data_IF_482586735488
#
_entry.id   IF_482586735488
#
_cell.length_a   1.000
_cell.length_b   1.000
_cell.length_c   1.000
_cell.angle_alpha   90.00
_cell.angle_beta   90.00
_cell.angle_gamma   90.00
#
_symmetry.space_group_name_H-M   'P 1'
#
loop_
_entity.id
_entity.type
_entity.pdbx_description
1 polymer ?
#
# COMPACT_ATOMS: atom_id res chain seq x y z
N UNK A 1 7.50 -22.26 -5.23
CA UNK A 1 8.04 -21.71 -5.39
C UNK A 1 8.17 -20.80 -4.74
N UNK A 2 9.94 -20.54 -4.41
CA UNK A 2 10.67 -19.03 -3.61
C UNK A 2 10.43 -17.82 -4.23
N UNK A 3 10.43 -16.95 -2.90
CA UNK A 3 10.25 -15.54 -3.90
C UNK A 3 11.96 -15.08 -4.25
N UNK A 4 11.54 -14.61 -5.95
CA UNK A 4 12.64 -14.08 -6.69
C UNK A 4 12.74 -12.43 -6.47
N UNK A 5 14.33 -11.80 -6.39
CA UNK A 5 14.40 -10.79 -6.30
C UNK A 5 13.96 -10.11 -7.76
N UNK A 6 13.17 -8.92 -7.62
CA UNK A 6 13.34 -8.19 -8.45
C UNK A 6 13.56 -6.72 -8.23
N UNK A 7 13.93 -6.20 -9.35
CA UNK A 7 14.23 -4.56 -9.38
C UNK A 7 13.44 -3.37 -9.08
N UNK A 8 13.32 -2.39 -8.63
CA UNK A 8 12.40 -1.23 -8.16
C UNK A 8 12.28 -0.77 -9.59
N UNK A 9 11.64 -0.53 -10.88
CA UNK A 9 11.47 -0.35 -11.98
C UNK A 9 9.61 -0.66 -12.13
N UNK A 10 8.45 -0.09 -12.72
CA UNK A 10 7.21 -0.16 -13.31
C UNK A 10 7.51 -1.44 -13.28
N UNK A 11 6.64 -1.82 -13.58
CA UNK A 11 6.37 -3.44 -13.65
C UNK A 11 5.58 -3.72 -15.12
N UNK A 12 5.99 -3.81 -16.49
CA UNK A 12 6.00 -4.05 -17.50
C UNK A 12 5.16 -5.49 -17.78
N UNK A 13 5.70 -5.98 -16.85
CA UNK A 13 4.87 -8.05 -17.63
C UNK A 13 3.59 -7.89 -17.48
N UNK A 14 3.20 -8.36 -18.40
CA UNK A 14 1.40 -9.10 -18.63
C UNK A 14 0.37 -8.21 -17.35
N UNK A 15 -0.89 -7.78 -17.81
CA UNK A 15 -1.72 -7.51 -16.56
C UNK A 15 -2.20 -7.70 -15.44
N UNK A 16 -1.76 -9.75 -15.36
CA UNK A 16 -2.17 -9.73 -14.43
C UNK A 16 -0.62 -10.09 -13.05
N UNK A 17 0.23 -9.76 -13.55
CA UNK A 17 1.64 -9.31 -12.69
C UNK A 17 1.56 -8.07 -11.91
N UNK A 18 1.30 -6.59 -12.18
CA UNK A 18 1.07 -5.41 -11.80
C UNK A 18 0.16 -5.51 -10.60
N UNK A 19 -1.02 -6.42 -10.97
CA UNK A 19 -2.41 -6.19 -10.24
C UNK A 19 -2.17 -7.22 -8.45
N UNK A 20 -1.82 -8.39 -9.13
CA UNK A 20 -0.88 -9.66 -8.00
C UNK A 20 -0.17 -8.89 -7.13
N UNK A 21 0.76 -8.40 -7.88
CA UNK A 21 2.36 -7.67 -7.06
C UNK A 21 1.63 -6.31 -6.13
N UNK A 22 0.55 -5.55 -6.70
CA UNK A 22 0.06 -4.20 -6.21
C UNK A 22 -0.65 -4.92 -4.79
N UNK A 23 -1.02 -5.75 -4.83
CA UNK A 23 -2.48 -6.25 -3.90
C UNK A 23 -1.35 -7.15 -2.81
N UNK A 24 -0.40 -8.03 -2.94
CA UNK A 24 0.64 -8.54 -2.19
C UNK A 24 1.51 -7.25 -1.85
N UNK A 25 1.95 -6.67 -2.05
CA UNK A 25 2.72 -5.12 -1.80
C UNK A 25 1.78 -4.45 -1.00
N UNK A 26 1.10 -3.97 -1.55
CA UNK A 26 0.14 -2.94 -0.50
C UNK A 26 -1.01 -3.63 0.65
N UNK A 27 -0.94 -5.25 0.93
CA UNK A 27 -1.82 -5.98 1.84
C UNK A 27 -0.40 -5.65 2.74
N UNK A 28 1.27 -6.40 2.50
CA UNK A 28 2.42 -6.04 3.31
C UNK A 28 2.53 -4.46 3.70
N UNK A 29 2.60 -3.75 3.04
CA UNK A 29 2.75 -2.07 3.64
C UNK A 29 1.36 -1.79 4.88
N UNK A 30 0.13 -2.26 4.71
CA UNK A 30 -0.82 -2.64 5.55
C UNK A 30 -0.15 -3.06 7.17
N UNK A 31 0.07 -4.09 6.66
CA UNK A 31 1.04 -4.95 8.32
C UNK A 31 1.40 -3.97 8.74
N UNK A 32 2.65 -3.90 7.82
CA UNK A 32 4.19 -2.82 8.57
C UNK A 32 3.64 -2.14 9.01
N UNK A 33 2.46 -0.95 8.40
CA UNK A 33 1.82 0.50 9.33
C UNK A 33 0.99 -0.27 10.43
N UNK A 34 0.44 -1.02 10.49
CA UNK A 34 -0.49 -2.00 12.07
C UNK A 34 0.68 -2.27 12.91
N UNK A 35 1.36 -2.71 12.57
CA UNK A 35 2.75 -3.30 13.15
C UNK A 35 3.12 -2.10 13.93
N UNK A 36 3.57 -1.18 13.63
CA UNK A 36 4.06 0.18 14.05
C UNK A 36 3.44 0.72 14.59
N UNK A 37 1.78 1.44 14.02
CA UNK A 37 1.20 1.69 15.17
C UNK A 37 0.86 0.69 16.42
N UNK A 38 0.99 -0.33 16.70
CA UNK A 38 0.63 -1.05 17.74
C UNK A 38 1.92 -0.86 18.66
N UNK A 39 3.00 -0.78 18.13
CA UNK A 39 4.45 -1.21 18.89
C UNK A 39 4.74 -0.35 19.50
N UNK A 40 4.54 1.21 18.81
CA UNK A 40 4.91 2.66 19.41
C UNK A 40 4.22 3.20 19.71
N UNK A 41 2.17 2.89 19.53
CA UNK A 41 1.56 4.12 20.01
C UNK A 41 1.28 5.03 19.56
N UNK A 42 1.85 4.97 18.20
CA UNK A 42 1.62 5.77 16.91
C UNK A 42 0.59 5.95 15.96
N UNK A 43 0.05 7.49 15.80
CA UNK A 43 -0.79 7.09 14.77
C UNK A 43 -0.60 7.15 13.07
N UNK A 44 -0.79 6.06 12.29
CA UNK A 44 -0.24 6.00 11.16
C UNK A 44 -1.74 6.24 9.81
N UNK A 45 -1.35 6.80 8.97
CA UNK A 45 -2.31 6.77 7.87
C UNK A 45 -1.36 6.58 6.61
N UNK A 46 -2.16 5.66 5.94
CA UNK A 46 -1.36 5.57 4.65
C UNK A 46 -2.53 5.78 3.23
N UNK A 47 -2.37 6.13 2.60
CA UNK A 47 -3.02 6.61 1.33
C UNK A 47 -2.59 6.20 -0.31
N UNK A 48 -3.05 5.40 -0.90
CA UNK A 48 -2.41 4.89 -2.09
C UNK A 48 -3.86 4.98 -3.21
N UNK A 49 -3.62 5.57 -4.39
CA UNK A 49 -4.42 5.72 -4.95
C UNK A 49 -3.97 4.72 -6.55
N UNK A 50 -4.97 3.88 -6.86
CA UNK A 50 -4.27 2.35 -7.55
C UNK A 50 -5.08 3.01 -9.57
N UNK A 51 -3.68 3.21 -9.83
CA UNK A 51 -3.58 3.16 -11.32
C UNK A 51 -4.43 2.81 -12.21
N UNK A 52 -4.81 1.47 -11.83
CA UNK A 52 -5.82 0.80 -12.62
C UNK A 52 -7.16 0.84 -12.97
N UNK A 53 -7.42 1.89 -13.14
CA UNK A 53 -8.88 2.27 -13.69
C UNK A 53 -8.68 2.72 -15.44
N UNK A 54 -9.28 2.50 -16.31
CA UNK A 54 -9.05 2.02 -17.28
C UNK A 54 -9.56 3.65 -17.95
N UNK A 55 -9.16 3.85 -18.89
CA UNK A 55 -9.65 5.61 -19.34
C UNK A 55 -11.49 5.51 -18.90
N UNK A 56 -11.62 6.38 -17.99
CA UNK A 56 -13.28 6.54 -17.67
C UNK A 56 -13.94 6.09 -16.19
N UNK A 57 -12.75 5.50 -15.49
CA UNK A 57 -13.25 4.82 -14.01
C UNK A 57 -12.42 5.84 -13.01
N UNK A 58 -13.02 6.10 -12.05
CA UNK A 58 -11.97 6.88 -11.01
C UNK A 58 -11.13 5.81 -10.40
N UNK A 59 -9.90 6.13 -9.58
CA UNK A 59 -9.09 5.62 -9.09
C UNK A 59 -9.26 4.88 -8.23
N UNK A 60 -9.16 3.62 -7.82
CA UNK A 60 -9.25 2.97 -6.94
C UNK A 60 -8.65 3.34 -5.49
N UNK A 61 -9.21 3.64 -4.74
CA UNK A 61 -8.59 4.55 -3.40
C UNK A 61 -8.57 3.26 -2.50
N UNK A 62 -7.43 3.19 -1.77
CA UNK A 62 -6.89 2.51 -0.84
C UNK A 62 -6.48 2.94 0.34
N UNK A 63 -6.91 2.70 1.42
CA UNK A 63 -6.75 4.08 2.73
C UNK A 63 -6.56 2.74 3.61
N UNK A 64 -5.75 2.94 4.48
CA UNK A 64 -5.05 1.88 6.00
C UNK A 64 -5.36 3.15 6.97
N UNK A 65 -5.83 3.49 8.22
CA UNK A 65 -5.31 4.23 9.38
C UNK A 65 -5.33 3.85 10.24
N UNK A 66 -4.64 3.60 11.38
CA UNK A 66 -4.61 3.20 12.97
C UNK A 66 -5.66 4.09 14.08
N UNK A 67 -6.17 5.42 13.39
CA UNK A 67 -7.60 5.33 14.01
C UNK A 67 -7.99 6.10 13.18
N UNK A 68 -8.78 7.51 12.76
CA UNK A 68 -9.44 7.85 12.38
C UNK A 68 -9.00 8.85 11.43
N UNK A 69 -8.90 8.94 9.98
CA UNK A 69 -8.06 9.06 8.86
C UNK A 69 -8.53 10.76 8.68
N UNK A 70 -9.97 11.16 8.85
CA UNK A 70 -10.35 12.44 8.90
C UNK A 70 -8.87 13.25 9.98
N UNK A 71 -9.02 12.68 10.65
CA UNK A 71 -8.70 13.01 12.23
C UNK A 71 -7.16 13.58 12.26
N UNK A 72 -6.11 12.36 11.42
CA UNK A 72 -4.91 12.36 11.14
C UNK A 72 -4.44 13.75 10.23
N UNK A 73 -5.41 13.75 8.90
CA UNK A 73 -5.10 14.40 7.74
C UNK A 73 -5.44 16.13 8.75
N UNK A 74 -6.54 16.03 9.20
CA UNK A 74 -6.94 17.66 9.84
C UNK A 74 -5.68 17.99 10.61
N UNK A 75 -5.36 16.78 11.66
CA UNK A 75 -4.25 17.35 12.79
C UNK A 75 -3.37 17.83 11.76
N UNK A 76 -2.33 16.92 10.78
CA UNK A 76 -1.24 16.94 9.63
C UNK A 76 -2.25 18.97 8.96
N UNK A 77 -3.04 19.04 8.90
CA UNK A 77 -3.37 20.50 8.10
C UNK A 77 -2.73 21.50 9.20
N UNK A 78 -3.17 21.12 9.94
CA UNK A 78 -3.24 22.14 11.45
C UNK A 78 -1.49 22.21 12.30
N UNK A 79 -0.29 21.12 11.98
CA UNK A 79 0.37 20.87 12.39
C UNK A 79 1.67 21.84 12.08
N UNK A 80 2.38 22.47 12.66
CA UNK A 80 3.01 24.07 12.56
C UNK A 80 4.67 23.89 13.47
N UNK A 81 4.81 21.85 13.70
CA UNK A 81 5.84 22.10 14.72
C UNK A 81 7.08 21.40 13.34
N UNK A 82 8.10 20.81 13.83
CA UNK A 82 9.47 20.50 12.84
C UNK A 82 8.74 19.20 12.39
N UNK A 83 8.95 18.53 10.76
CA UNK A 83 8.35 17.54 10.10
C UNK A 83 9.26 17.14 9.36
N UNK A 84 9.67 15.67 9.48
CA UNK A 84 10.47 14.98 9.04
C UNK A 84 9.73 14.36 7.47
N UNK A 85 10.29 14.96 6.30
CA UNK A 85 9.43 14.73 4.87
C UNK A 85 10.48 14.03 4.01
N UNK A 86 10.11 12.67 3.95
CA UNK A 86 11.05 11.56 3.22
C UNK A 86 10.06 11.58 1.65
N UNK A 87 11.40 11.94 0.87
CA UNK A 87 10.48 12.21 -0.47
C UNK A 87 11.70 10.09 -1.13
N UNK A 88 11.14 10.15 -2.52
CA UNK A 88 11.66 8.97 -3.28
C UNK A 88 12.97 8.65 -3.31
N UNK A 89 14.02 9.98 -3.37
CA UNK A 89 14.95 10.47 -3.04
C UNK A 89 15.83 9.81 -1.86
N UNK A 90 14.92 9.87 -1.07
CA UNK A 90 15.60 9.40 0.74
C UNK A 90 16.09 8.05 0.44
N UNK A 91 15.03 6.80 -0.10
CA UNK A 91 14.75 5.72 -0.02
C UNK A 91 15.54 5.18 -1.95
N UNK A 92 16.26 5.86 -2.52
CA UNK A 92 16.86 5.63 -3.88
C UNK A 92 17.69 5.38 -3.60
N UNK A 93 18.79 4.74 -2.22
CA UNK A 93 20.04 3.99 -2.87
C UNK A 93 21.00 5.04 -2.87
N UNK A 94 20.83 6.21 -3.10
CA UNK A 94 22.08 6.90 -2.92
C UNK A 94 22.28 8.19 -2.13
N UNK A 95 22.31 7.57 -0.95
CA UNK A 95 23.39 8.98 0.14
C UNK A 95 22.77 8.17 1.31
N UNK A 96 23.47 7.73 2.46
CA UNK A 96 22.65 7.07 3.89
C UNK A 96 23.78 6.49 4.37
N UNK A 97 24.92 6.17 4.57
CA UNK A 97 25.82 5.77 5.19
C UNK A 97 25.40 6.04 6.88
N UNK A 98 24.76 5.34 7.44
CA UNK A 98 24.82 5.20 9.00
C UNK A 98 24.01 3.82 9.67
N UNK A 99 24.56 3.38 9.94
CA UNK A 99 24.55 1.66 10.29
C UNK A 99 23.87 1.59 11.10
N UNK A 100 23.67 0.10 11.48
CA UNK A 100 23.27 -0.66 12.66
C UNK A 100 21.30 -0.89 12.21
N UNK A 101 21.12 -2.37 12.12
CA UNK A 101 20.67 -3.26 12.66
C UNK A 101 20.06 -4.16 11.75
N UNK A 102 20.65 -5.61 12.00
CA UNK A 102 20.81 -7.08 12.26
C UNK A 102 19.20 -7.47 12.03
N UNK A 103 18.06 -7.15 11.50
CA UNK A 103 16.79 -8.01 12.24
C UNK A 103 16.64 -9.07 11.46
N UNK A 104 16.60 -10.36 12.13
CA UNK A 104 15.78 -11.83 11.60
C UNK A 104 14.33 -11.47 11.50
N UNK A 105 13.49 -11.30 10.04
CA UNK A 105 12.84 -11.79 9.59
C UNK A 105 11.86 -12.84 10.29
N UNK A 106 11.16 -13.12 11.07
CA UNK A 106 10.16 -14.36 11.26
C UNK A 106 9.43 -14.29 10.43
N UNK A 107 9.13 -15.59 9.79
CA UNK A 107 8.35 -15.97 8.37
C UNK A 107 6.72 -15.32 8.85
N UNK A 108 6.10 -14.29 9.03
CA UNK A 108 4.44 -14.22 9.45
C UNK A 108 4.11 -14.60 7.92
N UNK A 109 3.54 -15.22 7.79
CA UNK A 109 2.32 -16.39 6.52
C UNK A 109 1.33 -15.62 6.54
N UNK A 110 1.35 -14.85 5.92
CA UNK A 110 0.47 -13.86 5.00
C UNK A 110 -0.89 -14.60 4.31
N UNK A 111 -2.43 -15.14 5.07
CA UNK A 111 -3.43 -15.35 4.65
C UNK A 111 -3.75 -14.89 2.88
N UNK A 112 -3.97 -16.08 2.09
CA UNK A 112 -4.18 -15.79 0.46
C UNK A 112 -5.12 -15.32 0.84
N UNK A 113 -6.10 -14.94 1.12
CA UNK A 113 -7.62 -14.62 0.84
C UNK A 113 -7.83 -13.20 0.74
N UNK A 114 -7.07 -12.23 0.57
CA UNK A 114 -7.42 -11.53 -0.08
C UNK A 114 -6.66 -10.65 -1.08
N UNK A 115 -6.02 -11.76 -1.69
CA UNK A 115 -5.81 -11.39 -3.29
C UNK A 115 -6.51 -11.55 -4.12
N UNK A 116 -7.43 -12.29 -3.96
CA UNK A 116 -8.74 -12.39 -4.94
C UNK A 116 -9.54 -11.21 -4.81
N UNK A 117 -9.79 -10.27 -3.77
CA UNK A 117 -10.62 -9.19 -3.89
C UNK A 117 -10.07 -7.75 -5.02
N UNK A 118 -8.69 -8.07 -5.31
CA UNK A 118 -8.26 -7.18 -6.35
C UNK A 118 -7.92 -7.31 -7.49
N UNK A 119 -8.84 -8.76 -8.26
CA UNK A 119 -9.27 -8.70 -9.26
C UNK A 119 -10.00 -7.40 -9.70
N UNK A 120 -9.85 -6.77 -11.22
CA UNK A 120 -11.07 -5.86 -11.41
C UNK A 120 -12.52 -6.52 -11.22
N UNK A 121 -13.46 -6.34 -11.13
CA UNK A 121 -14.89 -6.52 -11.03
C UNK A 121 -15.05 -6.51 -12.86
N UNK A 122 -15.00 -7.78 -13.35
CA UNK A 122 -15.19 -7.93 -14.37
C UNK A 122 -17.03 -7.94 -14.76
N UNK A 123 -17.58 -6.63 -15.28
CA UNK A 123 -18.92 -6.82 -15.77
C UNK A 123 -20.04 -7.55 -14.59
N UNK A 124 -20.41 -6.89 -13.50
CA UNK A 124 -21.91 -6.89 -13.10
C UNK A 124 -22.52 -6.32 -14.02
N UNK A 125 -22.93 -6.83 -15.31
CA UNK A 125 -24.15 -6.14 -15.78
C UNK A 125 -25.66 -6.72 -14.77
N UNK A 126 -25.98 -6.22 -14.88
CA UNK A 126 -27.68 -6.13 -14.63
C UNK A 126 -28.66 -6.07 -15.73
N UNK A 127 -28.90 -7.29 -15.85
CA UNK A 127 -30.25 -7.99 -16.22
C UNK A 127 -31.09 -7.62 -14.94
N UNK A 128 -31.86 -6.66 -15.03
CA UNK A 128 -33.25 -6.61 -15.87
C UNK A 128 -34.36 -5.24 -15.24
N UNK A 129 -34.89 -5.22 -16.18
CA UNK A 129 -35.78 -4.01 -16.34
C UNK A 129 -37.42 -3.99 -15.62
N UNK A 130 -37.68 -2.84 -15.38
CA UNK A 130 -38.74 -2.85 -15.47
C UNK A 130 -40.07 -3.18 -14.11
N UNK A 131 -40.69 -1.86 -13.04
CA UNK A 131 -41.67 -2.27 -13.02
C UNK A 131 -41.94 -1.00 -12.49
#
# INVERSE_FOLDING_TARGET
>A
MGRRKIEIQPITVSYSCPISTFCSRKNGLFKKAYELGVLCSVDVAVIVFGALAGPGHDAKLHLYSSTNIRNIVQRQIQHQGEEDIKGPADFSGAGGATGADDGEDDDAAGNDEDAEKCLPLVGRRGEDQVA
#
